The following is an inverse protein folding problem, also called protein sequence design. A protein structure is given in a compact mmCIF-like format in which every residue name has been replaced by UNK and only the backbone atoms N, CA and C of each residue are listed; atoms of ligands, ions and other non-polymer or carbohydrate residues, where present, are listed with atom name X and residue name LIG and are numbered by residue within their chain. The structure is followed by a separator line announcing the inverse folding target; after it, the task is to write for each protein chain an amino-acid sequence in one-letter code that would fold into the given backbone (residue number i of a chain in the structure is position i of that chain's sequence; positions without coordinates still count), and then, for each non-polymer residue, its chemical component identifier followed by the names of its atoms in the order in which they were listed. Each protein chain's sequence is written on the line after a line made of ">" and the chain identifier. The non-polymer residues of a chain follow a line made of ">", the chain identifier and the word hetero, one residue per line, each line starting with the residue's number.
data_IF_164789150697
#
_entry.id   IF_164789150697
#
_cell.length_a   1.000
_cell.length_b   1.000
_cell.length_c   1.000
_cell.angle_alpha   90.00
_cell.angle_beta   90.00
_cell.angle_gamma   90.00
#
_symmetry.space_group_name_H-M   'P 1'
#
loop_
_entity.id
_entity.type
_entity.pdbx_description
1 polymer ?
#
# COMPACT_ATOMS: atom_id res chain seq x y z
N UNK A 1 11.41 -1.12 21.97
CA UNK A 1 10.87 -0.05 22.48
C UNK A 1 10.07 -0.41 24.01
N UNK A 2 10.18 0.28 25.24
CA UNK A 2 9.39 0.53 26.42
C UNK A 2 7.76 -0.31 25.70
N UNK A 3 6.68 -0.79 26.42
CA UNK A 3 5.67 -0.84 26.19
C UNK A 3 4.76 0.59 26.51
N UNK A 4 4.27 0.42 25.54
CA UNK A 4 3.48 1.67 25.36
C UNK A 4 2.44 1.62 26.45
N UNK A 5 2.34 2.56 27.80
CA UNK A 5 1.57 2.79 28.49
C UNK A 5 -0.07 2.95 27.75
N UNK A 6 -0.98 3.18 28.72
CA UNK A 6 -2.30 3.82 28.74
C UNK A 6 -2.64 5.65 28.28
N UNK A 7 -2.62 5.40 27.09
CA UNK A 7 -2.62 6.61 26.75
C UNK A 7 -4.59 7.05 25.95
N UNK A 8 -5.07 8.24 25.95
CA UNK A 8 -5.99 8.79 25.63
C UNK A 8 -5.66 9.59 24.69
N UNK A 9 -6.33 9.75 23.10
CA UNK A 9 -6.11 10.68 22.67
C UNK A 9 -7.66 11.46 22.13
N UNK A 10 -7.33 12.83 22.47
CA UNK A 10 -8.75 13.32 22.44
C UNK A 10 -8.75 14.80 21.12
N UNK A 11 -9.60 14.40 19.63
CA UNK A 11 -9.55 14.98 18.37
C UNK A 11 -10.76 15.36 18.37
N UNK A 12 -11.11 17.10 18.09
CA UNK A 12 -11.71 17.74 17.58
C UNK A 12 -12.90 16.35 16.83
N UNK A 13 -12.25 15.32 15.77
CA UNK A 13 -13.11 15.01 15.43
C UNK A 13 -12.40 13.30 15.32
N UNK A 14 -13.31 12.23 15.10
CA UNK A 14 -12.50 10.66 15.31
C UNK A 14 -13.16 10.21 14.08
N UNK A 15 -12.88 10.32 12.75
CA UNK A 15 -13.21 9.30 11.64
C UNK A 15 -12.45 7.94 11.63
N UNK A 16 -13.57 6.62 12.65
CA UNK A 16 -13.35 5.43 12.45
C UNK A 16 -12.53 4.86 11.08
N UNK A 17 -13.04 5.14 9.81
CA UNK A 17 -12.95 4.38 8.96
C UNK A 17 -13.60 2.65 8.95
N UNK A 18 -14.38 2.60 9.59
CA UNK A 18 -15.25 1.24 10.38
C UNK A 18 -16.17 1.29 9.31
N UNK A 19 -16.49 -0.19 9.17
CA UNK A 19 -18.06 -0.80 7.95
C UNK A 19 -19.05 0.71 8.49
N UNK A 20 -19.08 0.90 9.23
CA UNK A 20 -20.61 2.12 9.56
C UNK A 20 -19.96 3.58 9.06
N UNK A 21 -18.64 3.61 9.00
CA UNK A 21 -17.93 5.36 8.30
C UNK A 21 -18.33 5.93 9.60
N UNK A 22 -17.96 5.33 11.12
CA UNK A 22 -18.29 6.39 12.06
C UNK A 22 -17.28 7.57 11.98
N UNK A 23 -18.35 8.64 12.30
CA UNK A 23 -17.89 9.97 12.89
C UNK A 23 -18.28 10.75 13.96
N UNK A 24 -17.08 10.66 14.84
CA UNK A 24 -17.37 11.34 16.45
C UNK A 24 -16.60 12.62 16.28
N UNK A 25 -17.55 13.57 16.66
CA UNK A 25 -16.64 15.00 17.06
C UNK A 25 -17.24 15.69 18.32
N UNK A 26 -16.90 16.03 19.15
CA UNK A 26 -15.44 15.37 19.46
C UNK A 26 -15.41 14.42 20.05
N UNK A 27 -14.22 13.39 19.58
CA UNK A 27 -13.95 12.30 19.54
C UNK A 27 -12.36 11.68 20.84
N UNK A 28 -12.75 10.42 20.91
CA UNK A 28 -11.52 10.13 21.72
C UNK A 28 -11.47 9.01 21.08
N UNK A 29 -9.71 8.25 21.24
CA UNK A 29 -9.51 6.83 20.91
C UNK A 29 -8.67 6.79 22.24
N UNK A 30 -8.66 5.96 23.29
CA UNK A 30 -7.76 5.03 24.16
C UNK A 30 -7.15 4.24 23.52
N UNK A 31 -5.76 3.88 24.19
CA UNK A 31 -4.57 3.20 23.50
C UNK A 31 -3.93 2.05 25.10
N UNK A 32 -3.85 0.99 24.55
CA UNK A 32 -3.22 0.02 25.84
C UNK A 32 -2.11 -0.88 24.54
N UNK A 33 -0.92 -0.92 25.14
CA UNK A 33 0.52 -1.40 24.82
C UNK A 33 0.26 -1.35 23.29
N UNK A 34 0.15 -0.23 22.17
CA UNK A 34 -0.11 -0.07 20.71
C UNK A 34 -1.12 -0.97 20.01
N UNK A 35 -2.35 -0.96 21.05
CA UNK A 35 -3.76 -1.33 20.47
C UNK A 35 -4.90 -0.55 20.50
N UNK A 36 -5.95 -0.35 20.25
CA UNK A 36 -6.96 0.50 20.56
C UNK A 36 -7.59 -0.37 21.47
N UNK A 37 -8.12 0.41 22.90
CA UNK A 37 -8.96 -0.38 23.85
C UNK A 37 -10.26 0.27 23.82
N UNK A 38 -10.36 1.42 23.40
CA UNK A 38 -11.79 1.93 23.15
C UNK A 38 -11.68 2.70 22.08
N UNK A 39 -12.90 3.27 21.31
CA UNK A 39 -13.26 4.49 20.60
C UNK A 39 -14.55 5.02 20.16
N UNK A 40 -14.70 6.23 19.92
CA UNK A 40 -16.40 6.64 20.32
C UNK A 40 -16.22 8.11 20.72
N UNK A 41 -17.66 8.88 21.04
CA UNK A 41 -17.86 10.24 20.70
C UNK A 41 -17.29 10.41 22.83
N UNK A 42 -17.07 12.21 22.39
CA UNK A 42 -15.81 12.32 23.87
C UNK A 42 -17.05 12.16 25.35
N UNK A 43 -17.94 12.08 24.97
CA UNK A 43 -19.17 12.24 26.18
C UNK A 43 -19.42 10.64 26.70
N UNK A 44 -19.08 10.06 25.68
CA UNK A 44 -19.44 8.44 25.65
C UNK A 44 -17.64 7.75 26.96
N UNK A 45 -17.08 8.68 26.81
CA UNK A 45 -15.68 7.95 27.02
C UNK A 45 -15.91 7.59 28.44
N UNK A 46 -15.40 6.60 28.94
CA UNK A 46 -14.70 5.82 30.60
C UNK A 46 -14.29 6.61 30.69
N UNK A 47 -14.44 6.76 32.29
CA UNK A 47 -13.06 7.55 33.18
C UNK A 47 -11.63 7.62 33.04
N UNK A 48 -11.12 8.36 32.69
CA UNK A 48 -9.52 7.88 32.41
C UNK A 48 -8.77 7.64 33.88
N UNK A 49 -8.22 6.53 34.29
CA UNK A 49 -7.29 5.70 34.89
C UNK A 49 -6.57 6.65 35.46
N UNK A 50 -5.97 6.96 36.39
CA UNK A 50 -4.96 7.64 37.20
C UNK A 50 -3.39 7.27 36.73
N UNK A 51 -3.60 6.22 35.80
CA UNK A 51 -2.28 5.65 34.88
C UNK A 51 -1.91 6.07 33.61
N UNK A 52 -3.33 6.76 33.24
CA UNK A 52 -3.59 7.16 31.92
C UNK A 52 -3.38 8.57 31.36
N UNK A 53 -2.04 8.25 30.62
CA UNK A 53 -1.92 9.73 29.88
C UNK A 53 -2.59 10.36 28.85
N UNK A 54 -3.22 11.43 29.25
CA UNK A 54 -4.05 11.86 28.53
C UNK A 54 -4.03 12.86 27.48
N UNK A 55 -4.09 13.21 26.04
CA UNK A 55 -3.71 13.62 24.99
C UNK A 55 -4.80 14.49 24.31
N UNK A 56 -4.44 16.29 24.51
CA UNK A 56 -5.65 16.53 23.94
C UNK A 56 -4.99 16.78 22.67
N UNK A 57 -4.94 16.77 21.42
CA UNK A 57 -4.24 16.50 20.15
C UNK A 57 -5.14 17.72 19.11
N UNK A 58 -6.36 18.21 19.54
CA UNK A 58 -7.16 18.49 18.20
C UNK A 58 -7.27 18.35 17.07
N UNK A 59 -7.49 18.50 16.01
CA UNK A 59 -7.73 18.30 14.56
C UNK A 59 -8.93 17.15 14.36
N UNK A 60 -8.18 16.47 13.57
CA UNK A 60 -8.60 15.19 13.49
C UNK A 60 -7.95 13.51 13.20
N UNK A 61 -8.28 12.75 13.90
CA UNK A 61 -7.91 11.61 13.88
C UNK A 61 -8.03 10.53 12.78
N UNK A 62 -7.61 9.78 12.37
CA UNK A 62 -7.95 8.65 11.52
C UNK A 62 -7.21 7.74 11.42
N UNK A 63 -7.11 6.25 10.86
CA UNK A 63 -6.29 5.41 10.80
C UNK A 63 -5.65 5.52 9.77
N UNK A 64 -4.00 5.15 9.80
CA UNK A 64 -3.33 5.16 9.16
C UNK A 64 -3.82 4.89 7.67
N UNK A 65 -2.66 5.31 6.36
CA UNK A 65 -3.13 5.33 5.10
C UNK A 65 -2.49 3.68 5.09
N UNK A 66 -3.03 2.95 3.89
CA UNK A 66 -2.24 1.45 3.62
C UNK A 66 -2.02 1.64 2.35
N UNK A 67 -0.72 1.73 1.76
CA UNK A 67 -0.40 1.68 0.45
C UNK A 67 -0.16 -0.12 0.27
N UNK A 68 -1.30 -0.73 -0.89
CA UNK A 68 -1.70 -2.13 -1.13
C UNK A 68 -0.14 -2.49 -1.79
N UNK A 69 0.54 -1.75 -2.92
CA UNK A 69 1.17 -2.30 -3.92
C UNK A 69 1.83 -0.53 -3.96
N UNK A 70 3.59 -1.11 -3.72
CA UNK A 70 4.78 0.09 -3.99
C UNK A 70 5.97 -1.11 -4.37
N UNK A 71 6.83 -0.01 -4.94
CA UNK A 71 8.35 -0.77 -5.00
C UNK A 71 9.21 0.49 -4.85
N UNK A 72 9.01 1.07 -3.24
CA UNK A 72 9.64 1.64 -2.27
C UNK A 72 10.92 2.12 -2.46
N UNK A 73 11.86 1.42 -2.83
CA UNK A 73 13.49 1.34 -2.85
C UNK A 73 13.87 2.19 -4.58
N UNK A 74 12.48 1.95 -5.71
CA UNK A 74 12.48 3.00 -6.67
C UNK A 74 12.66 4.64 -6.92
N UNK A 75 13.08 5.13 -5.32
CA UNK A 75 13.34 6.45 -5.06
C UNK A 75 14.84 6.62 -5.53
N UNK A 76 15.32 6.01 -5.55
CA UNK A 76 16.33 6.01 -6.52
C UNK A 76 16.56 5.83 -8.21
N UNK A 77 15.62 5.55 -8.33
CA UNK A 77 15.08 5.88 -9.87
C UNK A 77 14.06 6.59 -11.02
N UNK A 78 13.50 7.85 -9.57
CA UNK A 78 12.62 8.63 -9.37
C UNK A 78 13.05 9.48 -11.04
N UNK A 79 11.54 9.31 -11.92
CA UNK A 79 11.69 10.02 -12.88
C UNK A 79 12.40 9.99 -14.20
N UNK A 80 13.03 8.48 -13.94
CA UNK A 80 14.12 7.48 -15.18
C UNK A 80 12.81 6.76 -15.73
N UNK A 81 13.42 6.96 -17.54
CA UNK A 81 12.28 6.35 -18.41
C UNK A 81 11.05 7.04 -18.44
N UNK A 82 10.75 8.52 -18.79
CA UNK A 82 9.67 9.37 -18.72
C UNK A 82 9.39 8.92 -20.24
N UNK A 83 8.25 8.67 -20.70
CA UNK A 83 7.82 8.99 -22.22
C UNK A 83 8.15 7.13 -22.51
N UNK A 84 8.67 6.33 -21.63
CA UNK A 84 8.33 4.82 -22.72
C UNK A 84 7.50 4.21 -22.32
N UNK A 85 6.78 2.91 -22.91
CA UNK A 85 6.00 1.69 -23.02
C UNK A 85 6.42 1.24 -21.75
N UNK A 86 5.66 0.92 -20.83
CA UNK A 86 5.90 -0.36 -20.19
C UNK A 86 7.24 -1.52 -20.21
N UNK A 87 7.15 -2.02 -21.35
CA UNK A 87 7.80 -3.23 -21.67
C UNK A 87 9.64 -2.49 -21.81
N UNK A 88 9.17 -1.44 -22.62
CA UNK A 88 10.58 -0.44 -23.00
C UNK A 88 11.33 0.09 -21.46
N UNK A 89 10.09 0.77 -20.58
CA UNK A 89 10.58 1.09 -19.84
C UNK A 89 11.18 0.06 -18.87
N UNK A 90 10.61 -1.36 -18.32
CA UNK A 90 11.61 -2.38 -17.83
C UNK A 90 12.87 -2.68 -18.12
N UNK A 91 12.78 -2.93 -19.62
CA UNK A 91 14.01 -3.59 -20.25
C UNK A 91 15.42 -2.37 -20.47
N UNK A 92 14.47 -1.20 -20.61
CA UNK A 92 16.12 -0.25 -21.42
C UNK A 92 16.44 0.41 -19.91
N UNK A 93 14.93 1.16 -19.20
CA UNK A 93 15.27 2.05 -18.12
C UNK A 93 15.67 0.99 -16.54
N UNK A 94 14.55 0.29 -16.12
CA UNK A 94 14.65 -0.05 -15.02
C UNK A 94 15.51 -1.29 -14.62
N UNK A 95 15.13 -2.45 -15.55
CA UNK A 95 16.25 -3.80 -14.85
C UNK A 95 17.49 -3.54 -15.06
N UNK A 96 18.10 -2.60 -16.10
CA UNK A 96 19.60 -2.50 -16.14
C UNK A 96 19.75 -1.52 -14.76
N UNK A 97 19.78 -1.05 -14.38
CA UNK A 97 19.89 0.21 -13.23
C UNK A 97 19.55 -0.87 -11.85
N UNK A 98 18.40 -1.95 -11.34
CA UNK A 98 18.31 -2.27 -10.78
C UNK A 98 19.31 -3.29 -10.54
N UNK A 99 19.67 -4.19 -11.48
CA UNK A 99 20.42 -5.64 -11.76
C UNK A 99 22.06 -4.33 -11.07
N UNK A 100 22.19 -3.64 -10.86
CA UNK A 100 23.50 -2.84 -10.32
C UNK A 100 23.23 -2.13 -9.04
N UNK A 101 21.94 -2.15 -8.18
CA UNK A 101 21.61 -1.81 -7.03
C UNK A 101 22.53 -2.92 -6.01
N UNK A 102 22.88 -2.48 -4.89
CA UNK A 102 23.20 -3.32 -3.90
C UNK A 102 22.77 -3.39 -2.81
N UNK A 103 22.53 -4.49 -1.97
CA UNK A 103 22.29 -4.12 -0.48
C UNK A 103 22.05 -3.06 0.06
N UNK A 104 22.65 -2.11 0.36
CA UNK A 104 23.24 -0.62 0.62
C UNK A 104 22.04 0.17 -0.23
N UNK A 105 22.32 0.18 -1.36
CA UNK A 105 21.21 1.26 -2.09
C UNK A 105 19.83 1.02 -1.89
N UNK A 106 19.72 -0.20 -1.77
CA UNK A 106 18.13 -0.52 -1.57
C UNK A 106 17.81 0.13 0.35
N UNK A 107 18.81 -0.49 0.45
CA UNK A 107 18.29 0.48 2.50
C UNK A 107 18.03 1.58 2.05
N UNK A 108 18.79 2.77 1.75
CA UNK A 108 18.58 3.90 1.29
C UNK A 108 17.69 4.55 0.73
N UNK A 109 17.27 3.66 -0.17
CA UNK A 109 15.95 3.85 -1.26
C UNK A 109 15.27 3.61 -0.27
N UNK A 110 14.61 2.49 0.19
CA UNK A 110 13.40 2.29 1.46
C UNK A 110 13.10 2.89 2.60
N UNK A 111 14.67 3.62 2.69
CA UNK A 111 14.72 4.55 4.17
C UNK A 111 14.48 6.17 3.85
N UNK A 112 14.53 6.62 2.53
CA UNK A 112 14.05 7.46 2.06
C UNK A 112 12.42 7.72 1.39
N UNK A 113 11.96 6.36 1.13
CA UNK A 113 10.91 6.12 0.72
C UNK A 113 9.62 5.80 2.01
N UNK A 114 10.37 5.28 2.76
CA UNK A 114 9.80 5.17 3.89
C UNK A 114 9.53 6.65 5.01
N UNK A 115 10.39 7.35 4.87
CA UNK A 115 9.69 8.86 5.42
C UNK A 115 9.07 9.35 4.42
N UNK A 116 9.30 9.47 3.44
CA UNK A 116 7.84 10.32 2.47
C UNK A 116 6.77 9.63 2.79
N UNK A 117 6.50 8.19 2.84
CA UNK A 117 5.30 7.42 3.24
C UNK A 117 4.43 7.76 4.54
N UNK A 118 5.60 8.18 5.54
CA UNK A 118 5.19 7.92 6.87
C UNK A 118 4.35 10.06 7.12
N UNK A 119 5.46 10.95 6.86
CA UNK A 119 5.43 12.09 6.34
C UNK A 119 3.97 12.20 5.33
N UNK A 120 3.80 11.65 4.76
CA UNK A 120 2.09 11.70 4.10
C UNK A 120 1.20 10.92 4.70
N UNK A 121 1.49 10.05 6.01
CA UNK A 121 0.27 9.22 7.11
C UNK A 121 0.37 8.05 6.40
N UNK A 122 0.87 7.41 5.53
CA UNK A 122 0.75 5.80 5.03
C UNK A 122 1.62 5.35 6.26
N UNK A 123 1.30 4.62 6.83
CA UNK A 123 1.77 3.55 8.09
C UNK A 123 1.75 2.09 7.77
N UNK A 124 1.26 1.66 6.66
CA UNK A 124 1.64 0.49 6.26
C UNK A 124 2.17 0.56 4.30
N UNK A 125 2.68 -0.37 4.11
CA UNK A 125 3.06 -0.37 2.59
C UNK A 125 2.93 -1.69 2.35
N UNK A 126 2.59 -2.42 1.58
CA UNK A 126 3.04 -3.76 0.33
C UNK A 126 4.41 -3.68 -0.57
N UNK A 127 4.83 -4.27 -0.47
CA UNK A 127 6.39 -4.21 -0.92
C UNK A 127 6.57 -5.57 -1.71
N UNK A 128 6.79 -5.01 -2.89
CA UNK A 128 7.58 -6.08 -4.22
C UNK A 128 8.52 -5.70 -4.68
N UNK A 129 9.88 -6.34 -3.74
CA UNK A 129 11.04 -5.61 -4.61
C UNK A 129 12.30 -6.92 -4.28
N UNK A 130 13.26 -6.34 -4.57
CA UNK A 130 14.91 -7.08 -4.17
C UNK A 130 15.77 -6.85 -3.15
N UNK A 131 16.06 -7.44 -2.64
CA UNK A 131 16.83 -7.27 -1.55
C UNK A 131 16.08 -6.94 -0.50
N UNK A 132 15.79 -8.11 0.04
CA UNK A 132 14.67 -8.17 1.22
C UNK A 132 15.08 -7.80 2.52
N UNK A 133 16.33 -8.30 3.19
CA UNK A 133 16.41 -8.13 4.60
C UNK A 133 17.03 -6.41 4.36
N UNK A 134 17.55 -5.78 3.78
CA UNK A 134 17.56 -4.59 3.91
C UNK A 134 16.52 -3.54 4.01
N UNK A 135 15.42 -4.28 3.42
CA UNK A 135 14.44 -3.91 3.75
C UNK A 135 13.54 -3.43 4.73
N UNK A 136 13.27 -5.06 5.19
CA UNK A 136 13.14 -5.26 6.20
C UNK A 136 14.12 -4.47 7.54
N UNK A 137 15.23 -4.35 7.54
CA UNK A 137 16.11 -3.14 8.21
C UNK A 137 15.78 -1.76 8.28
N UNK A 138 15.64 -1.38 7.36
CA UNK A 138 15.23 0.09 6.63
C UNK A 138 13.78 0.42 7.15
N UNK A 139 12.59 -0.78 6.88
CA UNK A 139 11.49 -0.46 7.91
C UNK A 139 11.43 -0.50 9.03
N UNK A 140 12.34 -1.45 9.66
CA UNK A 140 12.69 -1.76 11.30
C UNK A 140 13.03 -0.10 11.80
N UNK A 141 13.79 0.05 11.50
CA UNK A 141 14.46 1.46 11.76
C UNK A 141 13.79 2.71 11.34
N UNK A 142 13.20 2.83 10.53
CA UNK A 142 11.64 3.72 9.95
C UNK A 142 10.72 3.56 11.44
N UNK A 143 10.19 2.46 11.64
CA UNK A 143 9.00 2.67 12.70
C UNK A 143 7.66 2.13 11.79
N UNK A 144 7.74 2.18 10.78
CA UNK A 144 6.62 1.82 9.38
C UNK A 144 5.98 0.47 9.75
N UNK A 145 4.85 -0.24 9.10
CA UNK A 145 4.46 -1.27 9.09
C UNK A 145 4.52 -1.88 7.58
N UNK A 146 4.75 -3.20 7.50
CA UNK A 146 5.59 -3.80 6.09
C UNK A 146 4.40 -5.14 6.14
N UNK A 147 4.31 -4.91 4.40
CA UNK A 147 4.30 -6.58 3.92
C UNK A 147 5.00 -6.81 2.94
N UNK A 148 5.61 -7.14 3.00
CA UNK A 148 7.37 -7.49 2.02
C UNK A 148 6.68 -9.11 1.27
N UNK A 149 6.57 -8.83 0.06
CA UNK A 149 6.75 -10.04 -1.02
C UNK A 149 7.82 -9.93 -1.81
N UNK A 150 8.93 -10.58 -1.13
CA UNK A 150 9.53 -10.86 -2.02
C UNK A 150 9.57 -11.13 -3.37
N UNK A 151 10.43 -9.80 -4.27
CA UNK A 151 10.01 -10.45 -5.83
C UNK A 151 10.95 -11.21 -6.71
N UNK A 152 10.52 -12.17 -7.48
CA UNK A 152 10.86 -13.00 -8.20
C UNK A 152 10.69 -12.38 -9.62
N UNK A 153 11.60 -11.90 -10.27
CA UNK A 153 11.85 -11.44 -11.81
C UNK A 153 12.83 -12.47 -12.17
N UNK A 154 12.44 -12.26 -14.13
CA UNK A 154 13.41 -13.51 -14.71
C UNK A 154 14.54 -13.14 -15.05
N UNK A 155 14.87 -11.73 -15.34
CA UNK A 155 15.84 -11.03 -15.81
C UNK A 155 16.50 -10.58 -14.71
N UNK A 156 16.16 -10.37 -13.49
CA UNK A 156 17.06 -10.20 -12.00
C UNK A 156 17.68 -11.12 -11.82
N UNK A 157 17.59 -12.55 -12.15
CA UNK A 157 17.66 -13.89 -11.46
C UNK A 157 17.98 -14.51 -12.96
N UNK A 158 18.80 -14.52 -13.20
CA UNK A 158 19.63 -15.03 -14.00
C UNK A 158 20.01 -16.38 -14.13
N UNK A 159 19.61 -17.57 -14.49
CA UNK A 159 20.34 -18.89 -14.27
C UNK A 159 19.29 -19.72 -13.11
N UNK A 160 18.88 -18.82 -12.11
CA UNK A 160 17.55 -19.62 -11.04
C UNK A 160 16.81 -20.64 -11.46
N UNK A 161 16.87 -21.15 -12.04
CA UNK A 161 15.85 -22.90 -12.10
C UNK A 161 14.25 -22.34 -11.69
N UNK A 162 14.58 -21.95 -10.48
CA UNK A 162 12.78 -21.41 -9.90
C UNK A 162 13.30 -22.17 -8.05
N UNK A 163 13.87 -22.61 -7.77
CA UNK A 163 13.77 -23.43 -6.68
C UNK A 163 14.67 -22.83 -5.44
N UNK A 164 16.02 -22.32 -6.65
CA UNK A 164 16.82 -21.68 -5.31
C UNK A 164 16.15 -20.25 -4.42
N UNK A 165 15.84 -19.39 -5.62
CA UNK A 165 15.15 -18.73 -5.12
C UNK A 165 13.44 -18.81 -4.22
N UNK A 166 12.81 -19.65 -4.84
CA UNK A 166 11.80 -19.70 -3.22
C UNK A 166 12.48 -20.16 -2.61
N UNK A 167 13.04 -21.37 -2.11
CA UNK A 167 13.92 -21.66 -1.00
C UNK A 167 14.23 -20.68 -0.20
N UNK A 168 14.92 -19.44 -0.35
CA UNK A 168 15.17 -17.84 0.09
C UNK A 168 14.35 -17.80 0.45
N UNK A 169 13.12 -17.80 -0.31
CA UNK A 169 11.92 -16.95 0.18
C UNK A 169 11.52 -17.68 1.51
N UNK A 170 11.29 -18.85 1.53
CA UNK A 170 10.75 -19.79 2.64
C UNK A 170 11.52 -19.48 3.79
N UNK A 171 12.98 -19.35 3.38
CA UNK A 171 13.51 -18.99 5.06
C UNK A 171 13.60 -18.00 5.50
N UNK A 172 13.16 -16.72 4.67
CA UNK A 172 13.17 -15.13 4.57
C UNK A 172 11.78 -15.04 5.60
N UNK A 173 11.03 -15.46 4.77
CA UNK A 173 9.31 -15.81 5.81
C UNK A 173 9.92 -16.32 7.27
N UNK A 174 10.26 -17.49 7.57
CA UNK A 174 10.40 -18.53 8.96
C UNK A 174 10.90 -17.55 9.43
N UNK A 175 12.14 -16.50 9.18
CA UNK A 175 13.10 -15.44 10.04
C UNK A 175 12.22 -14.39 10.36
N UNK A 176 11.04 -13.70 9.77
CA UNK A 176 10.87 -12.28 9.65
C UNK A 176 8.87 -12.02 9.80
N UNK A 177 8.45 -13.45 9.19
CA UNK A 177 7.19 -13.00 9.50
C UNK A 177 6.48 -13.06 10.77
N UNK A 178 5.73 -12.12 10.96
CA UNK A 178 5.41 -11.99 12.38
C UNK A 178 4.08 -11.69 12.15
N UNK A 179 2.83 -12.01 12.25
CA UNK A 179 1.75 -11.25 11.81
C UNK A 179 1.13 -10.58 13.16
N UNK A 180 1.29 -10.97 14.23
CA UNK A 180 0.82 -10.11 15.31
C UNK A 180 2.25 -9.02 15.34
N UNK A 181 3.16 -8.75 14.41
CA UNK A 181 4.23 -7.09 14.74
C UNK A 181 4.05 -6.78 13.66
N UNK A 182 4.85 -6.25 12.95
CA UNK A 182 4.70 -5.02 12.32
C UNK A 182 5.27 -5.52 10.85
N UNK A 183 6.12 -6.19 10.87
CA UNK A 183 6.55 -7.55 9.41
C UNK A 183 5.71 -8.58 8.97
N UNK A 184 4.50 -8.79 7.89
CA UNK A 184 4.58 -9.50 7.60
C UNK A 184 5.56 -10.00 6.10
N UNK A 185 5.50 -11.55 5.94
CA UNK A 185 6.00 -12.20 4.00
C UNK A 185 5.06 -12.79 4.15
N UNK A 186 5.19 -12.42 2.49
CA UNK A 186 4.55 -13.12 1.15
C UNK A 186 5.23 -13.50 0.01
N UNK A 187 4.94 -14.01 -1.22
CA UNK A 187 5.57 -14.13 -2.36
C UNK A 187 5.28 -13.19 -3.48
N UNK A 188 5.87 -13.00 -4.22
CA UNK A 188 5.95 -11.82 -5.00
C UNK A 188 6.33 -12.28 -6.81
N UNK A 189 5.74 -12.96 -7.32
CA UNK A 189 6.01 -13.54 -8.55
C UNK A 189 5.97 -12.08 -9.32
N UNK A 190 6.67 -11.49 -10.37
CA UNK A 190 6.37 -9.96 -10.47
C UNK A 190 5.09 -10.50 -11.64
N UNK A 191 4.78 -11.29 -12.69
CA UNK A 191 4.01 -11.17 -13.75
C UNK A 191 3.92 -12.81 -14.58
N UNK A 192 2.87 -12.96 -14.67
CA UNK A 192 2.79 -14.55 -15.87
C UNK A 192 3.26 -13.87 -16.93
N UNK A 193 3.46 -12.65 -17.31
CA UNK A 193 4.22 -12.70 -18.91
C UNK A 193 5.94 -12.58 -18.64
N UNK A 194 6.41 -12.46 -17.59
CA UNK A 194 8.03 -12.43 -17.00
C UNK A 194 8.12 -14.06 -16.91
N UNK A 195 7.31 -14.51 -16.11
CA UNK A 195 7.67 -15.99 -15.30
C UNK A 195 7.34 -17.43 -15.93
N UNK A 196 6.15 -17.13 -17.09
CA UNK A 196 5.28 -18.35 -17.36
C UNK A 196 3.86 -18.64 -16.34
N UNK A 197 2.63 -18.80 -16.94
CA UNK A 197 1.79 -19.37 -15.64
C UNK A 197 1.94 -20.37 -14.73
N UNK A 198 2.74 -21.33 -14.98
CA UNK A 198 3.34 -23.01 -14.51
C UNK A 198 4.36 -22.28 -12.83
N UNK A 199 5.34 -21.85 -13.83
CA UNK A 199 6.12 -21.09 -12.64
C UNK A 199 5.09 -19.81 -11.13
N UNK A 200 4.63 -19.11 -11.97
CA UNK A 200 3.25 -18.33 -11.05
C UNK A 200 3.01 -19.70 -10.11
N UNK A 201 2.13 -20.40 -10.89
CA UNK A 201 1.57 -21.83 -9.94
C UNK A 201 2.17 -22.31 -9.05
N UNK A 202 3.62 -22.67 -9.11
CA UNK A 202 4.73 -23.06 -8.37
C UNK A 202 4.76 -22.30 -7.11
N UNK A 203 4.51 -21.14 -7.07
CA UNK A 203 4.54 -20.01 -6.13
C UNK A 203 3.69 -19.94 -5.32
N UNK A 204 2.33 -19.82 -6.45
CA UNK A 204 1.38 -20.14 -5.46
C UNK A 204 0.86 -20.83 -4.34
N UNK A 205 1.42 -22.28 -4.63
CA UNK A 205 1.27 -23.34 -3.62
C UNK A 205 1.90 -23.30 -2.57
N UNK A 206 3.28 -22.70 -2.79
CA UNK A 206 4.35 -21.97 -1.84
C UNK A 206 3.56 -21.03 -0.86
N UNK A 207 2.75 -20.37 -1.15
CA UNK A 207 2.17 -19.54 -0.67
C UNK A 207 1.44 -20.06 0.27
N UNK A 208 0.68 -20.74 -0.18
CA UNK A 208 -0.71 -21.46 0.30
C UNK A 208 -0.20 -21.83 1.81
N UNK A 209 1.27 -22.84 1.00
CA UNK A 209 1.52 -23.56 2.44
C UNK A 209 1.96 -23.01 3.39
N UNK A 210 2.31 -21.61 3.29
CA UNK A 210 2.76 -20.43 4.34
C UNK A 210 1.58 -19.38 5.14
N UNK A 211 0.57 -19.97 4.55
CA UNK A 211 -0.79 -19.28 4.76
C UNK A 211 -0.51 -17.29 4.05
N UNK A 212 0.01 -17.39 3.72
CA UNK A 212 1.37 -16.27 2.99
C UNK A 212 0.43 -15.32 1.84
N UNK A 213 -0.02 -14.28 1.68
CA UNK A 213 -0.07 -13.19 0.61
C UNK A 213 0.84 -13.42 -0.76
N UNK A 214 -0.08 -13.75 -2.15
CA UNK A 214 0.53 -13.78 -3.56
C UNK A 214 0.39 -12.43 -4.15
N UNK A 215 1.32 -11.61 -4.69
CA UNK A 215 1.56 -10.66 -4.97
C UNK A 215 2.10 -10.32 -5.84
N UNK A 216 0.92 -9.61 -7.07
CA UNK A 216 1.70 -10.23 -8.93
C UNK A 216 0.58 -9.16 -9.17
N UNK A 217 1.75 -8.55 -10.52
CA UNK A 217 1.06 -7.80 -11.38
C UNK A 217 0.21 -8.30 -12.44
N UNK A 218 -0.95 -8.05 -12.42
CA UNK A 218 -1.94 -8.61 -13.66
C UNK A 218 -2.73 -7.76 -14.45
N UNK A 219 -2.79 -7.80 -16.02
CA UNK A 219 -3.97 -7.25 -16.68
C UNK A 219 -3.18 -6.11 -16.62
N UNK A 220 -1.86 -5.93 -16.76
CA UNK A 220 -1.48 -3.84 -17.04
C UNK A 220 -1.85 -3.74 -17.96
N UNK A 221 -1.21 -4.01 -19.40
CA UNK A 221 -1.21 -3.15 -20.58
C UNK A 221 -1.75 -4.39 -21.73
N UNK A 222 -2.37 -4.24 -22.58
CA UNK A 222 -3.11 -4.64 -23.86
C UNK A 222 -1.70 -5.95 -24.43
N UNK A 223 -0.76 -5.67 -24.20
CA UNK A 223 0.56 -6.49 -24.94
C UNK A 223 0.71 -7.31 -23.86
N UNK A 224 0.26 -7.27 -22.69
CA UNK A 224 0.00 -8.69 -21.83
C UNK A 224 -0.78 -9.38 -21.85
N UNK A 225 -2.11 -9.09 -22.08
CA UNK A 225 -2.89 -9.64 -22.43
C UNK A 225 -3.01 -10.47 -23.80
N UNK A 226 -2.85 -9.36 -24.97
CA UNK A 226 -2.72 -10.16 -26.55
C UNK A 226 -1.36 -11.31 -26.25
N UNK A 227 -0.43 -11.30 -25.65
CA UNK A 227 0.37 -12.57 -25.62
C UNK A 227 0.26 -13.54 -24.97
N UNK A 228 -0.32 -13.58 -23.93
CA UNK A 228 -1.12 -14.69 -23.04
C UNK A 228 -2.18 -15.47 -23.71
N UNK A 229 -3.14 -14.82 -24.78
CA UNK A 229 -4.12 -15.46 -25.43
C UNK A 229 -4.11 -15.67 -26.80
N UNK A 230 -2.54 -15.32 -27.21
CA UNK A 230 -1.86 -15.64 -28.33
C UNK A 230 -1.15 -17.34 -28.09
N UNK A 231 -0.88 -17.16 -26.99
CA UNK A 231 -0.05 -18.43 -26.31
C UNK A 231 -0.93 -19.65 -25.77
N UNK A 232 -2.37 -19.15 -24.83
CA UNK A 232 -3.15 -19.85 -24.19
C UNK A 232 -4.75 -19.98 -24.33
N UNK A 233 -4.94 -19.17 -25.49
CA UNK A 233 -6.19 -19.13 -26.56
C UNK A 233 -7.30 -18.22 -25.26
N UNK A 234 -6.96 -18.08 -24.30
CA UNK A 234 -7.82 -17.55 -23.47
C UNK A 234 -7.37 -16.05 -22.35
N UNK A 235 -7.76 -15.33 -21.68
CA UNK A 235 -7.37 -14.50 -20.83
C UNK A 235 -5.93 -14.54 -19.55
N UNK A 236 -5.60 -13.65 -19.58
CA UNK A 236 -4.56 -14.02 -18.09
C UNK A 236 -5.07 -14.48 -17.04
N UNK A 237 -6.46 -13.96 -16.35
CA UNK A 237 -6.77 -14.04 -15.43
C UNK A 237 -7.29 -15.67 -15.64
N UNK A 238 -8.35 -15.92 -16.55
CA UNK A 238 -8.74 -17.36 -16.46
C UNK A 238 -7.38 -18.50 -16.72
N UNK A 239 -6.48 -18.10 -17.34
CA UNK A 239 -5.20 -18.97 -17.46
C UNK A 239 -4.46 -19.31 -15.73
N UNK A 240 -4.54 -18.07 -15.22
CA UNK A 240 -4.20 -18.00 -13.75
C UNK A 240 -4.95 -18.94 -12.71
N UNK A 241 -6.57 -19.19 -12.90
CA UNK A 241 -7.15 -19.05 -12.46
C UNK A 241 -7.18 -21.54 -12.54
N UNK A 242 -7.16 -21.41 -14.10
CA UNK A 242 -7.12 -22.77 -14.00
C UNK A 242 -5.80 -23.27 -13.90
N UNK A 243 -4.57 -22.69 -13.44
CA UNK A 243 -3.85 -23.60 -12.96
C UNK A 243 -3.55 -23.19 -11.41
N UNK A 244 -4.97 -22.74 -10.65
CA UNK A 244 -5.19 -22.71 -9.20
C UNK A 244 -4.29 -21.92 -8.51
N UNK A 245 -3.93 -20.78 -9.37
CA UNK A 245 -2.75 -19.68 -8.90
C UNK A 245 -3.83 -18.75 -7.77
N UNK A 246 -4.82 -18.74 -7.83
CA UNK A 246 -6.33 -18.23 -7.02
C UNK A 246 -6.73 -18.89 -5.65
N UNK A 247 -6.09 -20.16 -5.63
CA UNK A 247 -6.57 -20.69 -4.75
C UNK A 247 -6.58 -20.28 -3.26
N UNK A 248 -5.91 -19.26 -3.13
CA UNK A 248 -5.05 -18.79 -1.90
C UNK A 248 -5.46 -17.35 -1.77
N UNK A 249 -4.96 -16.42 -0.83
CA UNK A 249 -4.64 -14.93 -0.81
C UNK A 249 -4.11 -14.43 -1.99
N UNK A 250 -4.94 -13.65 -2.58
CA UNK A 250 -4.21 -12.98 -3.64
C UNK A 250 -4.26 -11.99 -4.11
N UNK A 251 -3.19 -10.46 -3.82
CA UNK A 251 -3.49 -9.49 -4.43
C UNK A 251 -2.75 -9.17 -5.66
N UNK A 252 -3.48 -9.01 -6.67
CA UNK A 252 -2.77 -8.25 -8.19
C UNK A 252 -2.86 -7.11 -8.39
N UNK A 253 -1.86 -6.53 -8.48
CA UNK A 253 -1.74 -5.10 -8.94
C UNK A 253 -2.39 -4.46 -10.59
N UNK A 254 -2.94 -3.47 -10.10
CA UNK A 254 -2.99 -2.67 -11.61
C UNK A 254 -4.59 -3.33 -12.04
N UNK A 255 -4.90 -4.62 -12.84
CA UNK A 255 -6.32 -4.72 -13.12
C UNK A 255 -6.86 -4.16 -14.34
N UNK A 256 -6.02 -3.58 -15.39
CA UNK A 256 -6.79 -2.53 -16.25
C UNK A 256 -7.15 -3.26 -17.44
N UNK A 257 -6.55 -4.45 -18.05
CA UNK A 257 -7.23 -5.08 -19.07
C UNK A 257 -8.06 -6.47 -18.81
N UNK A 258 -8.63 -5.88 -17.75
CA UNK A 258 -10.21 -7.03 -17.54
C UNK A 258 -11.22 -6.48 -17.74
N UNK A 259 -12.34 -8.52 -18.47
CA UNK A 259 -13.43 -7.87 -18.93
C UNK A 259 -13.89 -8.65 -17.81
N UNK A 260 -15.77 -9.13 -18.35
CA UNK A 260 -16.76 -8.90 -17.24
C UNK A 260 -16.24 -10.49 -17.23
N UNK A 261 -16.12 -11.34 -17.68
CA UNK A 261 -15.78 -12.95 -17.34
C UNK A 261 -14.00 -13.04 -16.61
N UNK A 262 -13.22 -11.95 -16.55
CA UNK A 262 -11.92 -12.06 -16.05
C UNK A 262 -12.72 -11.40 -14.42
N UNK A 263 -13.75 -10.41 -14.23
CA UNK A 263 -14.20 -9.92 -13.19
C UNK A 263 -15.23 -10.56 -12.62
N UNK A 264 -15.70 -11.55 -13.71
CA UNK A 264 -16.58 -12.51 -12.39
C UNK A 264 -15.37 -13.95 -11.84
N UNK A 265 -14.53 -14.20 -12.37
CA UNK A 265 -13.11 -15.12 -11.79
C UNK A 265 -12.72 -14.39 -10.89
N UNK A 266 -12.11 -13.51 -10.63
CA UNK A 266 -11.45 -12.35 -9.40
C UNK A 266 -12.38 -12.30 -8.56
N UNK A 267 -13.61 -11.66 -8.90
CA UNK A 267 -15.07 -11.59 -7.97
C UNK A 267 -15.02 -13.51 -6.58
N UNK A 268 -15.16 -14.22 -7.97
CA UNK A 268 -15.67 -15.64 -7.36
C UNK A 268 -14.37 -16.52 -6.25
N UNK A 269 -12.89 -16.14 -6.41
CA UNK A 269 -11.57 -16.57 -6.38
C UNK A 269 -11.53 -15.27 -5.12
N UNK A 270 -11.71 -14.54 -4.51
CA UNK A 270 -11.44 -13.47 -3.76
C UNK A 270 -10.42 -12.80 -3.75
N UNK A 271 -9.89 -12.65 -5.01
CA UNK A 271 -8.53 -11.47 -5.72
C UNK A 271 -8.70 -10.78 -5.31
N UNK A 272 -8.13 -9.84 -4.80
CA UNK A 272 -7.81 -8.23 -4.54
C UNK A 272 -7.13 -7.71 -4.93
N UNK A 273 -7.15 -6.70 -5.85
CA UNK A 273 -6.66 -5.51 -6.84
C UNK A 273 -6.40 -4.58 -6.39
N UNK A 274 -5.03 -4.09 -6.11
CA UNK A 274 -4.26 -2.82 -6.01
C UNK A 274 -4.31 -2.02 -7.10
N UNK A 275 -5.57 -1.03 -7.27
CA UNK A 275 -5.40 -0.21 -8.08
C UNK A 275 -4.02 1.28 -8.48
N UNK A 276 -3.74 1.09 -9.11
CA UNK A 276 -2.50 2.58 -9.16
C UNK A 276 -2.91 3.33 -10.21
N UNK A 277 -4.13 4.32 -9.91
CA UNK A 277 -4.30 4.77 -11.25
C UNK A 277 -3.46 6.10 -11.85
N UNK A 278 -2.28 6.88 -10.97
CA UNK A 278 -1.58 7.61 -11.25
C UNK A 278 -0.58 7.00 -12.42
N UNK A 279 0.44 5.54 -11.75
CA UNK A 279 1.07 4.86 -12.60
C UNK A 279 0.66 4.67 -14.06
N UNK A 280 -0.52 3.80 -13.86
CA UNK A 280 -1.25 3.30 -15.16
C UNK A 280 -1.37 4.59 -16.05
N UNK A 281 -1.73 5.60 -16.03
CA UNK A 281 -2.27 7.10 -16.25
C UNK A 281 -0.63 7.42 -17.36
N UNK A 282 0.75 7.57 -16.31
CA UNK A 282 1.98 8.06 -16.59
C UNK A 282 2.48 6.90 -17.11
N UNK A 283 2.53 5.75 -17.12
CA UNK A 283 2.81 4.89 -18.80
C UNK A 283 1.56 4.58 -19.53
N UNK A 284 0.52 5.13 -19.35
CA UNK A 284 -0.18 4.81 -20.46
C UNK A 284 -0.96 3.36 -20.72
N UNK A 285 -0.94 2.82 -19.47
CA UNK A 285 -1.41 1.42 -19.69
C UNK A 285 -2.96 1.37 -19.52
N UNK A 286 -3.59 2.61 -19.08
CA UNK A 286 -5.01 2.32 -19.67
C UNK A 286 -6.13 3.20 -18.42
N UNK A 287 -7.35 2.43 -18.27
CA UNK A 287 -8.26 2.78 -17.04
C UNK A 287 -9.03 1.38 -16.32
N UNK A 288 -8.72 1.17 -15.54
CA UNK A 288 -9.19 0.05 -14.71
C UNK A 288 -10.91 0.07 -14.56
N UNK A 289 -11.26 -1.07 -14.83
CA UNK A 289 -12.81 -0.82 -14.75
C UNK A 289 -13.36 -1.07 -13.14
N UNK A 290 -12.38 -0.29 -12.05
CA UNK A 290 -13.01 0.03 -10.53
C UNK A 290 -14.71 -0.68 -10.58
N UNK A 291 -15.35 0.19 -11.20
CA UNK A 291 -16.89 0.11 -10.55
C UNK A 291 -17.53 -1.06 -10.86
N UNK A 292 -16.87 -1.49 -12.12
CA UNK A 292 -17.64 -2.62 -12.84
C UNK A 292 -16.99 -3.84 -11.62
N UNK A 293 -15.58 -3.73 -11.09
CA UNK A 293 -14.83 -4.92 -10.23
C UNK A 293 -15.80 -4.64 -8.98
N UNK A 294 -15.54 -3.49 -8.34
CA UNK A 294 -16.39 -3.64 -6.99
C UNK A 294 -17.79 -3.31 -7.07
N UNK A 295 -18.70 -3.53 -8.16
CA UNK A 295 -20.18 -4.19 -8.11
C UNK A 295 -20.25 -5.87 -8.13
N UNK A 296 -19.24 -6.34 -8.87
CA UNK A 296 -18.54 -7.51 -8.94
C UNK A 296 -18.63 -8.08 -7.41
N UNK A 297 -17.77 -7.48 -6.49
CA UNK A 297 -17.68 -7.74 -5.42
C UNK A 297 -15.83 -8.29 -5.16
N UNK A 298 -15.24 -7.96 -6.36
CA UNK A 298 -13.76 -7.62 -6.23
C UNK A 298 -13.49 -6.69 -4.99
N UNK A 299 -12.33 -7.01 -4.13
CA UNK A 299 -11.70 -6.37 -3.21
C UNK A 299 -10.65 -5.23 -3.74
N UNK A 300 -11.01 -4.23 -4.07
CA UNK A 300 -10.58 -2.89 -4.48
C UNK A 300 -9.64 -2.07 -3.55
N UNK A 301 -8.21 -2.42 -3.78
CA UNK A 301 -7.75 -1.14 -2.91
C UNK A 301 -6.50 -0.25 -3.47
N UNK A 302 -6.20 0.67 -2.85
CA UNK A 302 -5.16 1.86 -3.71
C UNK A 302 -4.02 1.53 -3.24
N UNK A 303 -2.90 1.76 -4.37
CA UNK A 303 -1.07 1.38 -4.65
C UNK A 303 -0.84 2.26 -5.24
N UNK A 304 0.43 3.34 -4.73
CA UNK A 304 1.42 3.96 -5.55
C UNK A 304 1.76 3.92 -6.53
N UNK A 305 2.33 2.64 -6.49
CA UNK A 305 3.21 1.51 -7.51
C UNK A 305 4.49 1.97 -7.02
N UNK A 306 5.27 2.04 -7.66
CA UNK A 306 6.89 3.04 -7.81
C UNK A 306 7.05 3.89 -7.66
N UNK A 307 8.11 4.75 -7.09
CA UNK A 307 8.67 6.40 -7.37
C UNK A 307 9.20 6.49 -8.93
N UNK A 308 9.24 5.24 -9.64
CA UNK A 308 9.74 5.79 -10.96
C UNK A 308 8.84 5.94 -11.98
N UNK A 309 7.17 5.08 -11.69
CA UNK A 309 6.05 5.15 -12.53
C UNK A 309 4.88 6.11 -11.75
N UNK A 310 5.25 6.31 -10.95
CA UNK A 310 4.87 7.29 -10.52
C UNK A 310 4.56 9.08 -10.17
N UNK A 311 6.36 8.79 -9.49
CA UNK A 311 6.72 9.89 -8.71
C UNK A 311 6.73 10.00 -7.59
N UNK A 312 5.83 9.68 -6.94
CA UNK A 312 5.38 10.23 -5.98
C UNK A 312 5.15 9.12 -5.21
N UNK A 313 5.07 8.52 -3.64
CA UNK A 313 4.85 7.76 -2.64
C UNK A 313 3.40 8.46 -1.80
N UNK A 314 2.59 9.30 -2.42
CA UNK A 314 1.86 9.74 -1.59
C UNK A 314 0.59 9.36 -1.84
N UNK A 315 0.16 8.74 -0.87
CA UNK A 315 -1.23 8.15 -0.80
C UNK A 315 -2.71 8.73 -1.05
N UNK A 316 -2.78 10.04 -0.97
CA UNK A 316 -3.50 10.89 -1.29
C UNK A 316 -3.40 11.20 -2.27
N UNK A 317 -2.60 11.27 -3.46
CA UNK A 317 -3.22 11.59 -4.69
C UNK A 317 -4.21 10.25 -5.56
N UNK A 318 -4.11 8.99 -5.43
CA UNK A 318 -4.63 7.85 -5.11
C UNK A 318 -5.61 7.51 -4.89
N UNK A 319 -6.01 8.63 -3.93
CA UNK A 319 -7.41 8.56 -3.39
C UNK A 319 -7.99 9.72 -3.58
N UNK A 320 -7.66 10.34 -4.22
CA UNK A 320 -7.88 11.89 -5.47
C UNK A 320 -8.78 11.32 -6.85
N UNK A 321 -7.28 10.65 -7.62
CA UNK A 321 -7.43 10.12 -8.73
C UNK A 321 -8.26 8.79 -9.29
N UNK A 322 -8.19 8.13 -8.13
CA UNK A 322 -9.00 6.81 -8.36
C UNK A 322 -10.68 7.81 -8.30
N UNK A 323 -11.30 7.75 -7.94
CA UNK A 323 -12.66 8.10 -8.34
C UNK A 323 -12.97 9.39 -9.54
N UNK A 324 -11.75 10.29 -9.60
CA UNK A 324 -11.80 11.01 -11.03
C UNK A 324 -12.19 10.41 -11.91
N UNK A 325 -10.56 9.71 -12.18
CA UNK A 325 -10.63 9.03 -13.72
C UNK A 325 -12.07 7.97 -13.75
N UNK A 326 -12.80 7.15 -12.81
CA UNK A 326 -13.39 6.51 -12.72
C UNK A 326 -15.00 7.02 -13.32
N UNK A 327 -14.99 8.45 -12.71
CA UNK A 327 -16.01 9.05 -12.68
C UNK A 327 -16.27 9.19 -14.30
N UNK A 328 -14.59 9.42 -15.26
CA UNK A 328 -14.92 10.27 -16.44
C UNK A 328 -14.80 9.50 -16.95
N UNK A 329 -14.35 7.85 -17.00
CA UNK A 329 -14.68 6.83 -17.62
C UNK A 329 -16.29 6.42 -17.83
N UNK A 330 -16.94 6.52 -16.72
CA UNK A 330 -18.43 5.89 -16.75
C UNK A 330 -19.27 6.80 -16.93
N UNK A 331 -18.81 8.25 -17.21
CA UNK A 331 -20.01 9.47 -17.28
C UNK A 331 -20.81 9.87 -16.53
N UNK A 332 -20.22 9.34 -15.20
CA UNK A 332 -21.25 9.65 -14.00
C UNK A 332 -20.92 9.79 -12.95
N UNK A 333 -21.18 10.82 -12.10
CA UNK A 333 -20.44 11.46 -11.07
C UNK A 333 -20.73 10.87 -9.89
N UNK A 334 -21.59 9.60 -9.90
CA UNK A 334 -21.95 8.90 -8.76
C UNK A 334 -20.95 7.89 -8.30
N UNK A 335 -20.25 7.47 -9.14
CA UNK A 335 -19.07 6.06 -9.03
C UNK A 335 -18.28 6.74 -8.37
N UNK A 336 -18.12 5.63 -7.50
CA UNK A 336 -16.80 5.81 -6.57
C UNK A 336 -17.00 6.85 -5.42
N UNK A 337 -17.79 7.15 -4.45
CA UNK A 337 -17.98 8.13 -4.02
C UNK A 337 -16.60 8.35 -2.49
N UNK A 338 -16.48 9.26 -2.81
CA UNK A 338 -15.43 9.85 -1.59
C UNK A 338 -14.90 8.80 -0.14
N UNK A 339 -15.81 8.51 0.35
CA UNK A 339 -15.98 7.17 1.51
C UNK A 339 -15.41 6.10 1.23
N UNK A 340 -15.35 5.49 0.09
CA UNK A 340 -15.12 4.94 -0.54
C UNK A 340 -13.72 4.26 -0.69
N UNK A 341 -13.46 5.73 -1.36
CA UNK A 341 -11.34 5.66 -1.57
C UNK A 341 -10.79 6.03 -0.64
N UNK A 342 -11.84 6.23 0.81
CA UNK A 342 -10.86 6.58 2.05
C UNK A 342 -10.88 4.95 2.47
N UNK A 343 -11.81 4.49 2.48
CA UNK A 343 -11.91 3.05 2.56
C UNK A 343 -10.66 1.98 1.81
N UNK A 344 -10.68 2.30 0.75
CA UNK A 344 -10.10 1.75 -0.51
C UNK A 344 -8.67 1.84 -0.06
N UNK A 345 -8.16 2.98 0.79
CA UNK A 345 -6.81 3.29 1.31
C UNK A 345 -6.36 2.80 2.98
N UNK A 346 -7.53 2.81 3.45
CA UNK A 346 -7.44 2.17 5.10
C UNK A 346 -8.11 0.77 5.28
N UNK A 347 -9.11 0.45 5.39
CA UNK A 347 -9.90 -1.21 6.06
C UNK A 347 -9.40 -2.32 5.24
N UNK A 348 -9.89 -1.44 3.60
CA UNK A 348 -9.92 -2.41 2.38
C UNK A 348 -8.29 -2.42 1.83
N UNK A 349 -7.59 -1.42 1.71
CA UNK A 349 -6.19 -1.81 2.03
C UNK A 349 -5.89 -2.78 2.57
N UNK A 350 -5.51 -2.50 3.96
CA UNK A 350 -5.63 -3.39 4.90
C UNK A 350 -6.04 -5.33 4.36
N UNK A 351 -7.34 -5.33 4.41
CA UNK A 351 -7.91 -6.52 4.18
C UNK A 351 -7.46 -7.07 2.66
N UNK A 352 -6.74 -6.64 1.57
CA UNK A 352 -6.49 -6.47 0.68
C UNK A 352 -4.90 -7.27 0.53
N UNK A 353 -4.08 -6.83 1.38
CA UNK A 353 -2.86 -7.26 1.62
C UNK A 353 -2.51 -8.19 2.75
N UNK A 354 -3.75 -8.39 3.47
CA UNK A 354 -4.14 -9.77 4.50
C UNK A 354 -3.80 -9.52 5.92
N UNK A 355 -4.06 -8.10 6.18
CA UNK A 355 -3.88 -7.62 7.94
C UNK A 355 -5.38 -7.30 7.91
N UNK A 356 -5.59 -7.62 8.95
CA UNK A 356 -7.10 -7.69 9.42
C UNK A 356 -7.51 -6.93 10.96
N UNK A 357 -6.19 -6.31 11.53
CA UNK A 357 -5.92 -5.70 12.42
C UNK A 357 -5.88 -4.49 12.32
N UNK A 358 -5.64 -3.75 11.35
CA UNK A 358 -5.06 -2.28 11.26
C UNK A 358 -6.43 -1.67 9.58
N UNK A 359 -5.90 -0.30 9.56
CA UNK A 359 -6.81 0.54 8.79
C UNK A 359 -8.02 0.74 9.22
N UNK A 360 -8.68 0.39 10.62
CA UNK A 360 -9.54 1.24 11.21
C UNK A 360 -9.03 1.53 12.42
N UNK A 361 -9.65 2.16 13.26
CA UNK A 361 -9.72 2.73 14.36
C UNK A 361 -11.05 2.23 15.00
N UNK A 362 -10.40 0.52 15.83
CA UNK A 362 -11.71 -0.37 16.30
C UNK A 362 -11.10 -0.51 17.82
N UNK A 363 -11.48 -1.55 18.82
CA UNK A 363 -11.34 -1.51 19.82
C UNK A 363 -11.05 -3.06 19.35
N UNK A 364 -9.44 -3.28 19.68
CA UNK A 364 -8.69 -4.69 19.54
C UNK A 364 -7.69 -4.54 18.12
N UNK A 365 -7.63 -3.38 17.09
CA UNK A 365 -6.90 -2.85 16.44
C UNK A 365 -5.47 -2.36 16.48
N UNK A 366 -4.40 -2.24 16.10
CA UNK A 366 -3.52 -2.21 16.57
C UNK A 366 -3.71 0.22 16.12
N UNK A 367 -3.24 0.51 17.03
CA UNK A 367 -2.81 1.89 17.23
C UNK A 367 -1.96 2.91 16.08
N UNK A 368 -2.62 2.00 14.45
CA UNK A 368 -2.24 2.88 13.42
C UNK A 368 -2.85 4.02 12.89
N UNK A 369 -2.21 5.41 13.53
CA UNK A 369 -3.27 6.62 13.01
C UNK A 369 -2.54 7.64 12.87
N UNK A 370 -3.18 8.82 11.84
CA UNK A 370 -2.79 9.77 11.62
C UNK A 370 -3.76 10.95 12.51
N UNK A 371 -2.67 12.27 12.64
CA UNK A 371 -3.30 13.48 12.84
C UNK A 371 -3.48 14.26 11.94
N UNK A 372 -4.67 15.03 10.94
CA UNK A 372 -4.72 15.81 9.89
C UNK A 372 -5.27 17.29 10.84
N UNK A 373 -4.69 18.64 10.28
CA UNK A 373 -4.69 19.50 10.97
C UNK A 373 -5.78 20.18 9.97
N UNK A 374 -7.03 20.64 10.68
CA UNK A 374 -8.19 21.44 10.17
C UNK A 374 -8.20 22.70 10.41
N UNK A 375 -7.09 23.19 10.63
CA UNK A 375 -6.99 25.18 11.07
C UNK A 375 -6.21 24.69 9.39
N UNK A 376 -6.67 25.03 7.99
CA UNK A 376 -6.70 24.82 6.75
C UNK A 376 -7.66 25.36 5.82
N UNK A 377 -7.36 25.89 5.33
CA UNK A 377 -8.50 26.21 4.13
C UNK A 377 -9.30 25.25 3.18
N UNK A 378 -8.54 24.08 3.45
CA UNK A 378 -8.80 23.03 2.39
C UNK A 378 -9.78 22.59 3.14
N UNK A 379 -9.92 22.72 4.48
CA UNK A 379 -11.45 21.92 5.68
C UNK A 379 -12.76 23.21 5.68
N UNK A 380 -13.02 24.38 4.42
CA UNK A 380 -13.47 25.66 4.95
C UNK A 380 -14.56 25.84 3.48
N UNK A 381 -16.13 25.39 3.85
CA UNK A 381 -16.52 25.37 5.16
C UNK A 381 -17.08 24.10 5.01
N UNK A 382 -17.23 23.82 6.57
CA UNK A 382 -17.73 22.40 7.55
C UNK A 382 -18.91 23.09 8.16
N UNK A 383 -20.02 22.33 7.48
CA UNK A 383 -21.51 22.17 8.69
C UNK A 383 -21.55 21.34 9.45
N UNK A 384 -21.23 20.48 9.09
CA UNK A 384 -21.80 19.07 9.86
C UNK A 384 -20.18 17.78 9.73
N UNK A 385 -20.13 17.03 11.01
CA UNK A 385 -18.54 16.23 10.84
C UNK A 385 -18.30 15.56 9.91
N UNK A 386 -19.54 15.12 9.11
CA UNK A 386 -19.55 13.89 8.00
C UNK A 386 -19.20 14.76 7.14
N UNK A 387 -19.32 15.84 6.09
CA UNK A 387 -18.73 16.41 5.15
C UNK A 387 -17.20 16.29 5.28
N UNK A 388 -16.27 16.36 6.22
CA UNK A 388 -15.12 16.18 6.52
C UNK A 388 -14.97 14.76 5.05
N UNK A 389 -15.47 13.74 5.51
CA UNK A 389 -15.07 12.60 4.37
C UNK A 389 -14.32 13.00 3.42
N UNK A 390 -15.71 13.72 2.82
CA UNK A 390 -15.71 14.42 0.91
C UNK A 390 -14.02 15.10 1.07
N UNK A 391 -14.57 16.38 2.00
CA UNK A 391 -13.01 17.58 2.09
C UNK A 391 -11.35 16.10 2.30
N UNK A 392 -11.29 15.17 3.18
CA UNK A 392 -10.30 14.74 2.94
C UNK A 392 -9.81 13.91 1.80
N UNK A 393 -11.13 13.49 0.74
CA UNK A 393 -10.76 12.65 -0.43
C UNK A 393 -10.21 13.40 -1.93
N UNK A 394 -11.07 14.57 -1.44
CA UNK A 394 -10.79 15.66 -2.42
C UNK A 394 -9.87 16.33 -2.97
N UNK A 395 -9.81 17.47 -1.25
CA UNK A 395 -8.22 18.36 -0.26
C UNK A 395 -7.21 17.44 0.18
N UNK A 396 -7.79 16.59 0.59
CA UNK A 396 -6.86 15.47 1.54
C UNK A 396 -5.21 15.49 1.17
N UNK A 397 -4.01 15.98 1.72
CA UNK A 397 -3.03 16.07 1.39
C UNK A 397 -1.39 15.98 2.24
N UNK A 398 -0.95 15.50 1.83
CA UNK A 398 0.75 14.94 2.87
C UNK A 398 0.97 16.03 3.54
N UNK A 399 0.92 17.36 3.54
CA UNK A 399 0.90 18.56 4.16
C UNK A 399 0.11 18.61 5.04
N UNK A 400 -0.89 18.25 4.96
CA UNK A 400 -1.89 18.24 5.93
C UNK A 400 -2.03 17.07 7.22
N UNK A 401 -0.90 16.41 6.69
CA UNK A 401 -0.48 15.28 8.23
C UNK A 401 0.36 15.76 8.92
N UNK A 402 -0.17 16.06 10.28
CA UNK A 402 0.87 16.75 10.77
C UNK A 402 1.66 15.71 12.44
N UNK A 403 0.83 14.58 12.69
CA UNK A 403 1.00 13.83 13.51
C UNK A 403 1.03 12.19 13.21
N UNK A 404 1.93 10.94 12.94
CA UNK A 404 1.51 9.63 12.53
C UNK A 404 2.41 8.54 14.02
N UNK A 405 1.16 7.49 14.02
CA UNK A 405 1.08 6.92 15.13
C UNK A 405 1.73 5.30 14.55
N UNK A 406 2.46 4.38 14.72
CA UNK A 406 2.45 3.09 14.16
C UNK A 406 2.81 2.40 15.29
N UNK A 407 1.70 1.14 15.90
CA UNK A 407 1.39 0.72 16.90
C UNK A 407 1.79 1.39 18.16
N UNK A 408 0.59 2.67 17.73
CA UNK A 408 1.04 3.29 18.95
C UNK A 408 2.30 4.13 19.37
N UNK A 409 2.97 3.92 18.88
CA UNK A 409 4.45 4.76 18.66
C UNK A 409 4.30 5.69 18.01
N UNK A 410 4.68 7.28 18.38
CA UNK A 410 4.83 7.93 17.39
C UNK A 410 5.87 8.22 16.69
N UNK A 411 5.89 8.54 15.20
CA UNK A 411 6.98 7.91 14.12
C UNK A 411 6.83 9.59 13.42
N UNK A 412 5.86 10.26 13.66
CA UNK A 412 6.06 11.81 13.32
C UNK A 412 5.13 12.54 14.12
N UNK A 413 5.65 13.85 14.40
CA UNK A 413 5.63 15.05 14.84
C UNK A 413 5.69 16.25 14.29
N UNK A 414 4.40 16.90 14.31
CA UNK A 414 4.49 18.56 13.38
C UNK A 414 4.87 18.43 12.10
N UNK A 415 4.62 17.13 11.78
CA UNK A 415 5.05 16.93 10.02
C UNK A 415 6.59 16.85 9.60
N UNK A 416 7.43 16.16 11.10
CA UNK A 416 8.65 15.86 10.71
C UNK A 416 9.28 14.12 11.07
N UNK A 417 9.39 13.63 10.29
CA UNK A 417 9.69 12.32 11.02
C UNK A 417 10.92 11.73 12.08
N UNK A 418 10.57 11.42 13.37
CA UNK A 418 11.10 11.53 14.12
C UNK A 418 12.59 10.01 14.14
N UNK A 419 12.44 9.01 13.35
CA UNK A 419 13.23 8.14 13.46
C UNK A 419 13.99 8.11 12.18
N UNK A 420 13.72 8.73 11.06
CA UNK A 420 14.71 8.90 9.86
C UNK A 420 15.54 10.15 9.60
N UNK A 421 16.34 10.33 9.29
CA UNK A 421 17.48 11.60 8.95
C UNK A 421 17.35 11.76 7.18
N UNK A 422 15.65 12.76 7.32
CA UNK A 422 15.85 12.63 6.13
C UNK A 422 16.88 13.66 5.07
N UNK A 423 17.52 14.40 5.95
CA UNK A 423 18.55 15.19 5.57
C UNK A 423 19.60 14.12 4.49
N UNK A 424 20.08 13.42 5.40
CA UNK A 424 21.33 12.26 5.05
C UNK A 424 20.72 11.21 3.97
N UNK A 425 19.42 10.91 4.20
CA UNK A 425 18.47 10.06 3.26
C UNK A 425 18.61 10.68 1.85
N UNK A 426 18.19 12.24 1.71
CA UNK A 426 18.31 12.54 0.69
C UNK A 426 19.55 12.41 -0.03
N UNK A 427 20.78 12.94 0.65
CA UNK A 427 22.03 13.07 -0.13
C UNK A 427 22.49 11.80 -0.45
N UNK A 428 22.21 10.73 0.31
CA UNK A 428 22.74 9.43 0.02
C UNK A 428 22.10 9.02 -1.53
N UNK A 429 20.77 8.71 -1.62
CA UNK A 429 19.73 8.32 -2.75
C UNK A 429 20.55 9.08 -3.59
N UNK A 430 20.49 10.52 -3.22
CA UNK A 430 21.23 11.22 -4.64
C UNK A 430 22.12 10.36 -5.49
N UNK A 431 23.64 10.45 -4.16
CA UNK A 431 24.78 10.37 -4.58
C UNK A 431 24.58 8.29 -5.17
N UNK A 432 24.15 7.53 -4.90
CA UNK A 432 23.17 6.15 -5.47
C UNK A 432 22.79 6.70 -6.95
N UNK A 433 21.88 7.32 -6.92
CA UNK A 433 21.22 7.14 -7.96
C UNK A 433 22.26 8.12 -9.59
N UNK A 434 22.69 8.50 -9.22
CA UNK A 434 24.24 9.04 -10.02
C UNK A 434 25.14 8.13 -10.27
N UNK A 435 25.53 6.89 -9.35
CA UNK A 435 26.24 6.09 -9.80
C UNK A 435 25.72 5.61 -10.73
N UNK A 436 24.36 4.77 -10.75
CA UNK A 436 23.37 3.91 -10.93
C UNK A 436 23.00 4.52 -12.44
N UNK A 437 23.28 6.32 -12.46
CA UNK A 437 22.74 6.39 -14.22
C UNK A 437 24.42 6.32 -14.60
N UNK A 438 25.64 6.70 -14.32
CA UNK A 438 26.62 6.50 -14.93
C UNK A 438 26.96 5.22 -15.28
N UNK A 439 26.77 4.04 -15.16
CA UNK A 439 27.01 2.66 -15.65
C UNK A 439 26.20 1.96 -16.37
#
# INVERSE_FOLDING_TARGET
>A
MPPVGRERFIADVVVTCDEADSVHGPGVVDIEDGRICWVGPKADAPEACTTMSVNDIGGLLMPGLVNSHCHTPMTLVRGVGDGLLLQRWLTEAMWPREGRMTPEDVWWGMTLGSAEMLRAGVTTSCEMYLHEEPIVDAVGASGARLVITPGVVSALHPGDSGDGRTAAIVDFHARHHDPKGRITVGLGPHSAYDLGVERVAALAGTARQLDAVLHIHLAETTQESAGLVAEHGCSVVRSLADHGVFEGRVLAAHGVWVDDDDISILAEWGVAIAHCPLSNMKLGSGIAPVEAMRRAGVTVALGTDGPASNDTLNLWEEVKFAPLLARVHALDATVLPPVETLAMATRIGALAVGLDDVGCLAPGFAADMIRIDLDHHAFVPVTEPAELLAHLAWAGSDRLVSDVWVAGNQVVAGGRVLTVDEERARAEVQQRAQRLAAG
#
